data_IF_518774285331
#
_entry.id   IF_518774285331
#
_cell.length_a   1.000
_cell.length_b   1.000
_cell.length_c   1.000
_cell.angle_alpha   90.00
_cell.angle_beta   90.00
_cell.angle_gamma   90.00
#
_symmetry.space_group_name_H-M   'P 1'
#
loop_
_entity.id
_entity.type
_entity.pdbx_description
1 polymer ?
#
# COMPACT_ATOMS: atom_id res chain seq x y z
N UNK A 1 16.12 7.07 14.30
CA UNK A 1 14.37 7.13 14.32
C UNK A 1 14.39 5.55 14.82
N UNK A 2 13.55 5.14 16.17
CA UNK A 2 13.00 3.88 16.26
C UNK A 2 11.99 3.49 16.69
N UNK A 3 11.17 2.84 17.22
CA UNK A 3 9.81 2.75 17.21
C UNK A 3 9.29 3.46 18.66
N UNK A 4 10.27 3.61 19.44
CA UNK A 4 10.44 4.69 20.57
C UNK A 4 9.93 5.91 20.66
N UNK A 5 10.58 6.32 19.17
CA UNK A 5 10.57 8.00 18.81
C UNK A 5 9.63 8.00 18.47
N UNK A 6 8.97 7.11 17.82
CA UNK A 6 7.57 7.03 16.98
C UNK A 6 6.41 6.79 17.84
N UNK A 7 6.05 5.96 19.17
CA UNK A 7 4.80 5.55 19.26
C UNK A 7 3.81 6.39 19.61
N UNK A 8 4.55 8.03 20.66
CA UNK A 8 3.57 9.01 20.70
C UNK A 8 2.70 9.42 19.62
N UNK A 9 3.36 9.54 18.44
CA UNK A 9 2.37 10.05 16.54
C UNK A 9 1.38 8.91 16.72
N UNK A 10 2.54 7.51 16.41
CA UNK A 10 1.59 6.21 16.27
C UNK A 10 0.59 6.07 16.88
N UNK A 11 0.41 6.40 18.37
CA UNK A 11 -0.73 6.48 20.12
C UNK A 11 -2.12 7.65 19.31
N UNK A 12 -1.49 8.70 18.47
CA UNK A 12 -2.03 10.05 18.56
C UNK A 12 -2.97 9.44 17.30
N UNK A 13 -2.53 9.05 16.22
CA UNK A 13 -3.16 8.80 15.23
C UNK A 13 -4.34 7.33 15.88
N UNK A 14 -3.99 6.24 16.55
CA UNK A 14 -4.88 5.33 16.73
C UNK A 14 -5.83 5.75 18.05
N UNK A 15 -5.98 7.08 18.30
CA UNK A 15 -7.10 7.58 19.17
C UNK A 15 -7.95 8.09 17.80
N UNK A 16 -7.78 8.28 16.73
CA UNK A 16 -8.67 9.18 15.88
C UNK A 16 -10.10 7.90 15.60
N UNK A 17 -11.24 8.39 15.06
CA UNK A 17 -12.07 7.53 14.75
C UNK A 17 -11.85 6.31 13.76
N UNK A 18 -12.48 5.12 13.95
CA UNK A 18 -12.95 3.88 12.75
C UNK A 18 -11.18 3.27 12.83
N UNK A 19 -11.54 2.36 12.17
CA UNK A 19 -9.92 1.55 11.95
C UNK A 19 -9.14 2.08 11.03
N UNK A 20 -7.62 2.13 11.74
CA UNK A 20 -6.21 2.75 10.77
C UNK A 20 -5.65 1.52 10.60
N UNK A 21 -5.66 1.30 9.25
CA UNK A 21 -4.60 0.45 8.36
C UNK A 21 -3.21 1.02 8.24
N UNK A 22 -1.53 0.90 8.71
CA UNK A 22 -0.80 0.93 7.70
C UNK A 22 0.24 0.00 7.05
N UNK A 23 0.73 0.94 6.11
CA UNK A 23 1.82 0.40 5.55
C UNK A 23 2.60 0.61 5.77
N UNK A 24 3.92 0.37 5.78
CA UNK A 24 5.57 0.65 5.76
C UNK A 24 6.01 1.69 4.62
N UNK A 25 6.39 2.93 4.53
CA UNK A 25 6.67 3.82 3.66
C UNK A 25 8.40 3.83 3.79
N UNK A 26 9.02 4.33 3.27
CA UNK A 26 10.81 4.13 2.57
C UNK A 26 11.70 4.60 4.31
N UNK A 27 10.76 5.62 4.82
CA UNK A 27 11.25 6.40 5.51
C UNK A 27 11.04 5.98 7.05
N UNK A 28 9.91 4.78 7.13
CA UNK A 28 9.82 4.46 8.29
C UNK A 28 10.91 3.58 8.92
N UNK A 29 11.94 4.35 9.30
CA UNK A 29 12.71 3.47 10.21
C UNK A 29 12.71 2.92 11.31
N UNK A 30 11.45 3.60 12.06
CA UNK A 30 10.79 2.69 13.40
C UNK A 30 10.16 2.02 13.43
N UNK A 31 9.89 1.03 11.96
CA UNK A 31 9.37 -0.28 11.46
C UNK A 31 9.97 -1.37 12.10
N UNK A 32 8.70 -2.31 13.05
CA UNK A 32 9.85 -2.94 13.55
C UNK A 32 8.51 -4.36 13.08
N UNK A 33 8.76 -5.51 14.00
CA UNK A 33 7.69 -6.73 13.58
C UNK A 33 6.17 -6.26 14.28
N UNK A 34 5.39 -6.58 13.08
CA UNK A 34 3.82 -6.34 13.59
C UNK A 34 3.67 -6.86 15.19
N UNK A 35 4.06 -7.85 15.40
CA UNK A 35 3.47 -8.00 16.74
C UNK A 35 4.47 -7.36 17.72
N UNK A 36 5.33 -6.96 17.71
CA UNK A 36 6.06 -5.44 18.99
C UNK A 36 5.12 -4.01 18.29
N UNK A 37 5.24 -3.80 17.42
CA UNK A 37 4.39 -2.64 16.85
C UNK A 37 2.79 -2.66 16.99
N UNK A 38 2.18 -4.03 17.05
CA UNK A 38 0.46 -4.15 17.61
C UNK A 38 0.75 -3.88 19.09
N UNK A 39 1.41 -4.71 19.83
CA UNK A 39 1.48 -4.52 21.02
C UNK A 39 1.74 -2.84 21.66
N UNK A 40 2.99 -2.20 21.42
CA UNK A 40 3.02 -1.07 21.59
C UNK A 40 1.99 0.31 21.39
N UNK A 41 1.59 -0.02 20.45
CA UNK A 41 0.05 0.68 20.50
C UNK A 41 -1.15 0.59 20.80
N UNK A 42 -0.71 -0.31 21.54
CA UNK A 42 -1.97 -1.36 22.18
C UNK A 42 -3.14 -2.08 21.57
N UNK A 43 -2.62 -2.41 19.98
CA UNK A 43 -3.63 -2.87 19.45
C UNK A 43 -4.67 -1.71 18.61
N UNK A 44 -4.05 -0.18 18.76
CA UNK A 44 -5.42 0.91 18.45
C UNK A 44 -5.13 0.85 16.59
N UNK A 45 -3.67 0.22 16.29
CA UNK A 45 -3.65 0.36 14.73
C UNK A 45 -3.24 -1.47 14.02
N UNK A 46 -3.53 -1.44 12.87
CA UNK A 46 -3.28 -2.63 12.15
C UNK A 46 -2.19 -1.97 11.42
N UNK A 47 -1.27 -3.26 11.35
CA UNK A 47 0.08 -2.98 10.52
C UNK A 47 0.05 -4.45 9.36
N UNK A 48 -0.58 -3.57 8.00
CA UNK A 48 -0.46 -4.38 6.82
C UNK A 48 0.71 -4.42 5.94
N UNK A 49 1.39 -5.61 6.45
CA UNK A 49 2.69 -6.23 6.17
C UNK A 49 3.18 -7.71 5.46
N UNK A 50 3.01 -7.67 4.42
CA UNK A 50 2.89 -9.11 3.67
C UNK A 50 2.01 -9.95 3.61
N UNK A 51 0.67 -9.40 4.08
CA UNK A 51 -0.19 -10.15 4.72
C UNK A 51 -2.04 -9.79 4.43
N UNK A 52 -2.41 -9.87 4.65
CA UNK A 52 -3.79 -9.38 3.92
C UNK A 52 -5.29 -9.25 5.27
N UNK A 53 -5.70 -7.74 5.18
CA UNK A 53 -6.15 -7.32 6.13
C UNK A 53 -7.67 -7.20 5.81
N UNK A 54 -8.93 -7.90 6.34
CA UNK A 54 -10.10 -7.92 5.69
C UNK A 54 -11.27 -6.95 6.25
N UNK A 55 -11.78 -6.10 5.48
CA UNK A 55 -12.71 -4.96 6.22
C UNK A 55 -14.43 -4.94 4.98
N UNK A 56 -15.43 -5.61 5.75
CA UNK A 56 -16.73 -5.50 5.43
C UNK A 56 -16.12 -6.74 4.25
N UNK A 57 -16.59 -6.60 2.77
CA UNK A 57 -16.42 -7.51 1.47
C UNK A 57 -15.20 -6.97 0.91
N UNK A 58 -14.18 -6.18 1.14
CA UNK A 58 -13.22 -5.92 0.79
C UNK A 58 -11.94 -6.74 1.38
N UNK A 59 -10.93 -7.03 0.43
CA UNK A 59 -9.37 -7.69 0.94
C UNK A 59 -8.57 -6.40 0.63
N UNK A 60 -7.78 -6.19 1.63
CA UNK A 60 -6.48 -5.61 1.56
C UNK A 60 -5.64 -6.06 1.23
N UNK A 61 -4.77 -6.62 0.41
CA UNK A 61 -3.19 -7.07 0.34
C UNK A 61 -2.53 -5.89 0.35
N UNK A 62 -1.19 -6.18 0.96
CA UNK A 62 -0.30 -4.75 0.67
C UNK A 62 1.20 -5.49 1.00
N UNK A 63 2.39 -4.59 0.79
CA UNK A 63 3.73 -4.47 1.01
C UNK A 63 3.91 -3.26 1.00
N UNK A 64 5.23 -2.83 0.94
CA UNK A 64 5.84 -1.31 0.75
C UNK A 64 6.01 -1.48 -0.71
N UNK A 65 6.54 -2.26 -1.37
CA UNK A 65 6.93 -1.61 -2.87
C UNK A 65 8.17 -1.42 -3.23
N UNK A 66 8.70 -1.23 -4.15
CA UNK A 66 9.74 -0.73 -4.28
C UNK A 66 9.74 -0.19 -5.99
N UNK A 67 10.81 0.38 -6.53
CA UNK A 67 10.91 1.04 -7.71
C UNK A 67 11.05 0.54 -9.08
N UNK A 68 9.99 0.89 -9.51
CA UNK A 68 9.93 -0.23 -11.08
C UNK A 68 10.79 -0.76 -11.60
N UNK A 69 10.72 -2.29 -12.23
CA UNK A 69 12.29 -2.66 -12.59
C UNK A 69 12.49 -1.75 -13.74
N UNK A 70 12.21 -1.28 -14.48
CA UNK A 70 12.40 -0.37 -15.97
C UNK A 70 12.82 1.33 -15.29
N UNK A 71 12.64 1.51 -14.00
CA UNK A 71 13.15 2.74 -13.43
C UNK A 71 14.44 3.31 -13.90
N UNK A 72 15.01 3.99 -14.57
CA UNK A 72 16.22 4.56 -14.93
C UNK A 72 16.93 4.73 -13.95
N UNK A 73 16.54 5.32 -12.20
CA UNK A 73 17.05 4.96 -11.19
C UNK A 73 17.82 3.78 -10.24
N UNK A 74 17.21 2.71 -10.97
CA UNK A 74 17.67 1.24 -10.37
C UNK A 74 19.47 1.19 -10.23
N UNK A 75 19.42 0.70 -9.24
CA UNK A 75 20.77 0.03 -9.01
C UNK A 75 21.04 -1.80 -8.96
N UNK A 76 22.20 -2.24 -9.15
CA UNK A 76 22.15 -3.76 -9.03
C UNK A 76 21.82 -3.90 -7.21
N UNK A 77 21.54 -3.05 -6.38
CA UNK A 77 21.07 -3.73 -5.30
C UNK A 77 19.85 -3.65 -4.99
N UNK A 78 19.13 -3.10 -6.46
CA UNK A 78 17.62 -2.72 -6.14
C UNK A 78 16.91 -3.98 -6.89
N UNK A 79 17.55 -5.08 -7.21
CA UNK A 79 16.99 -6.03 -7.93
C UNK A 79 16.71 -7.07 -6.78
N UNK A 80 17.34 -7.50 -5.94
CA UNK A 80 16.93 -8.59 -5.30
C UNK A 80 15.61 -7.65 -3.97
N UNK A 81 15.92 -6.67 -3.74
CA UNK A 81 14.81 -5.89 -3.02
C UNK A 81 13.48 -5.77 -4.10
N UNK A 82 13.39 -5.90 -5.14
CA UNK A 82 12.32 -5.59 -6.36
C UNK A 82 11.52 -6.96 -6.03
N UNK A 83 12.09 -7.76 -6.48
CA UNK A 83 11.89 -9.45 -6.35
C UNK A 83 11.52 -10.32 -5.27
N UNK A 84 12.17 -9.15 -3.85
CA UNK A 84 11.40 -9.26 -2.60
C UNK A 84 9.93 -9.00 -2.30
N UNK A 85 9.93 -7.91 -2.73
CA UNK A 85 8.18 -6.90 -2.96
C UNK A 85 7.64 -7.54 -3.48
N UNK A 86 8.00 -7.52 -4.69
CA UNK A 86 6.88 -8.69 -5.37
C UNK A 86 6.35 -9.79 -4.78
N UNK A 87 7.31 -10.97 -4.48
CA UNK A 87 6.85 -12.07 -3.68
C UNK A 87 6.25 -11.91 -2.84
N UNK A 88 6.26 -10.60 -1.99
CA UNK A 88 5.16 -10.22 -0.65
C UNK A 88 4.41 -9.81 -1.25
N UNK A 89 4.02 -8.97 -2.32
CA UNK A 89 3.03 -8.43 -2.43
C UNK A 89 2.22 -10.35 -3.57
N UNK A 90 2.75 -10.86 -4.07
CA UNK A 90 2.16 -12.26 -4.58
C UNK A 90 1.45 -12.95 -3.53
N UNK A 91 2.21 -13.38 -1.99
CA UNK A 91 1.88 -14.01 -0.98
C UNK A 91 0.59 -13.34 -0.50
N UNK A 92 0.50 -11.99 -0.14
CA UNK A 92 -0.30 -11.31 0.08
C UNK A 92 -1.38 -11.16 -0.02
N UNK A 93 -1.69 -11.34 -1.44
CA UNK A 93 -2.82 -11.15 -2.53
C UNK A 93 -3.39 -13.29 -2.87
N UNK A 94 -2.64 -13.69 -2.26
CA UNK A 94 -2.71 -15.49 -2.60
C UNK A 94 -3.32 -15.72 -1.09
N UNK A 95 -2.82 -14.89 -0.30
CA UNK A 95 -4.29 -14.81 1.42
C UNK A 95 -5.20 -14.36 1.15
N UNK A 96 -5.43 -12.71 0.26
CA UNK A 96 -6.63 -12.27 0.16
C UNK A 96 -7.46 -13.27 -0.46
N UNK A 97 -7.00 -13.94 -1.58
CA UNK A 97 -7.76 -14.84 -2.41
C UNK A 97 -8.65 -15.88 -1.50
N UNK A 98 -8.18 -16.38 -0.42
CA UNK A 98 -8.43 -17.39 0.03
C UNK A 98 -9.48 -17.10 1.19
N UNK A 99 -9.34 -15.65 1.16
CA UNK A 99 -10.44 -15.23 2.27
C UNK A 99 -11.99 -14.91 1.76
N UNK A 100 -12.32 -15.33 0.76
CA UNK A 100 -13.92 -14.98 -0.18
C UNK A 100 -14.26 -13.94 -0.50
N UNK A 101 -13.30 -13.11 -0.25
CA UNK A 101 -13.88 -11.29 0.07
C UNK A 101 -14.29 -11.03 -1.30
N UNK A 102 -15.29 -10.26 -1.55
CA UNK A 102 -15.75 -10.29 -3.26
C UNK A 102 -14.56 -9.05 -3.76
N UNK A 103 -13.95 -8.46 -3.22
CA UNK A 103 -13.11 -6.95 -3.92
C UNK A 103 -11.81 -7.25 -3.16
N UNK A 104 -11.02 -7.24 -3.94
CA UNK A 104 -9.70 -7.15 -3.92
C UNK A 104 -8.66 -5.74 -4.22
N UNK A 105 -8.07 -5.38 -3.24
CA UNK A 105 -7.40 -3.96 -3.42
C UNK A 105 -5.67 -4.11 -3.04
N UNK A 106 -4.94 -3.92 -3.82
CA UNK A 106 -3.66 -3.36 -3.34
C UNK A 106 -2.96 -2.35 -2.82
N UNK A 107 -2.37 -2.13 -1.57
CA UNK A 107 -2.02 -1.26 -0.81
C UNK A 107 -0.55 -1.18 -0.81
N UNK A 108 0.02 -0.06 -1.45
CA UNK A 108 1.61 -0.46 -1.68
C UNK A 108 2.04 1.42 -1.23
N UNK A 109 3.17 1.41 -1.06
CA UNK A 109 3.87 2.90 -0.59
C UNK A 109 4.37 3.38 -1.97
N UNK A 110 5.02 2.42 -2.95
CA UNK A 110 5.71 2.85 -4.12
C UNK A 110 4.73 2.75 -5.23
N UNK A 111 4.97 3.82 -6.01
CA UNK A 111 3.93 3.41 -7.10
C UNK A 111 3.67 2.23 -7.86
N UNK A 112 3.39 1.46 -9.17
CA UNK A 112 3.33 0.16 -9.08
C UNK A 112 3.15 0.54 -10.81
N UNK A 113 4.22 1.59 -11.26
CA UNK A 113 4.79 1.89 -12.69
C UNK A 113 6.03 2.86 -12.24
N UNK A 114 6.67 3.21 -13.23
CA UNK A 114 8.14 3.81 -13.27
C UNK A 114 7.68 5.31 -13.51
N UNK A 115 8.47 6.29 -14.07
CA UNK A 115 9.32 7.92 -14.19
C UNK A 115 8.52 7.78 -15.22
N UNK A 116 8.27 7.11 -15.95
CA UNK A 116 7.43 7.58 -17.38
C UNK A 116 5.94 6.84 -17.92
N UNK A 117 5.55 6.47 -16.89
CA UNK A 117 4.42 6.01 -16.07
C UNK A 117 3.92 4.61 -16.77
N UNK A 118 5.02 4.13 -17.24
CA UNK A 118 4.75 2.55 -17.96
C UNK A 118 4.57 1.41 -16.55
N UNK A 119 3.60 0.90 -16.81
CA UNK A 119 3.20 -0.27 -15.48
C UNK A 119 4.26 -1.38 -15.27
N UNK A 120 4.74 -1.56 -13.95
CA UNK A 120 5.73 -2.18 -13.06
C UNK A 120 4.68 -3.46 -13.36
N UNK A 121 5.74 -4.38 -12.90
CA UNK A 121 5.77 -5.85 -13.01
C UNK A 121 4.60 -6.31 -11.44
N UNK A 122 4.67 -5.15 -11.00
CA UNK A 122 3.77 -5.57 -9.72
C UNK A 122 2.11 -5.36 -10.45
N UNK A 123 2.12 -4.53 -11.60
CA UNK A 123 0.64 -4.64 -12.03
C UNK A 123 -0.18 -6.20 -12.64
N UNK A 124 1.25 -6.61 -13.32
CA UNK A 124 0.85 -8.21 -13.92
C UNK A 124 0.61 -9.22 -12.54
N UNK A 125 1.12 -8.98 -11.46
CA UNK A 125 0.48 -9.66 -10.14
C UNK A 125 -0.33 -9.07 -10.24
N UNK A 126 -0.93 -7.83 -9.58
CA UNK A 126 -2.26 -7.79 -9.26
C UNK A 126 -3.20 -8.08 -10.36
N UNK A 127 -2.98 -7.91 -11.79
CA UNK A 127 -4.51 -8.67 -12.43
C UNK A 127 -4.32 -9.72 -12.54
N UNK A 128 -3.47 -11.21 -12.07
CA UNK A 128 -3.20 -12.10 -12.24
C UNK A 128 -4.26 -12.76 -10.62
N UNK A 129 -4.42 -11.48 -9.67
CA UNK A 129 -5.70 -11.85 -8.90
C UNK A 129 -6.96 -11.40 -8.69
N UNK A 130 -7.14 -10.28 -9.65
CA UNK A 130 -8.26 -9.64 -10.34
C UNK A 130 -8.15 -8.36 -8.81
N UNK A 131 -7.20 -8.08 -8.77
CA UNK A 131 -7.08 -6.87 -8.02
C UNK A 131 -7.90 -5.67 -8.96
N UNK A 132 -9.14 -4.84 -8.09
CA UNK A 132 -9.47 -3.81 -9.07
C UNK A 132 -8.75 -2.18 -8.79
N UNK A 133 -8.52 -2.75 -7.50
CA UNK A 133 -7.81 -1.07 -7.20
C UNK A 133 -6.46 -1.13 -5.94
N UNK A 134 -5.56 -0.14 -6.77
CA UNK A 134 -4.25 -0.28 -5.93
C UNK A 134 -4.11 1.46 -5.26
N UNK A 135 -4.04 1.86 -3.68
CA UNK A 135 -4.08 2.90 -3.08
C UNK A 135 -2.21 2.73 -2.93
N UNK A 136 -1.84 3.27 -3.26
CA UNK A 136 -0.08 4.07 -3.33
C UNK A 136 -0.04 5.41 -2.52
N UNK A 137 1.29 5.59 -2.33
CA UNK A 137 1.92 6.91 -1.92
C UNK A 137 3.42 7.46 -2.84
N UNK A 138 4.16 7.97 -1.82
CA UNK A 138 5.79 7.81 -2.17
C UNK A 138 5.71 9.30 -3.05
N UNK A 139 4.85 9.28 -3.88
CA UNK A 139 5.30 10.43 -4.89
C UNK A 139 4.50 11.69 -4.20
N UNK A 140 5.86 12.56 -4.10
CA UNK A 140 5.61 14.15 -3.37
C UNK A 140 6.03 14.92 -4.39
N UNK A 141 5.32 16.55 -4.26
CA UNK A 141 5.59 17.60 -5.21
C UNK A 141 4.67 17.73 -5.99
N UNK A 142 3.91 19.18 -6.46
CA UNK A 142 3.49 19.19 -7.43
C UNK A 142 3.85 18.85 -8.72
N UNK A 143 5.34 18.95 -8.86
CA UNK A 143 5.63 18.91 -10.66
C UNK A 143 5.46 17.36 -11.12
N UNK A 144 5.62 16.52 -9.86
CA UNK A 144 5.67 14.89 -10.20
C UNK A 144 3.86 14.76 -10.37
N UNK A 145 2.91 15.36 -9.51
CA UNK A 145 1.29 14.68 -9.90
C UNK A 145 1.42 14.58 -11.49
N UNK A 146 1.74 15.60 -12.44
CA UNK A 146 1.80 15.82 -13.99
C UNK A 146 1.23 14.51 -14.62
N UNK A 147 0.13 14.43 -15.05
CA UNK A 147 -0.03 12.86 -15.59
C UNK A 147 0.16 11.27 -14.67
N UNK A 148 0.19 11.68 -14.01
CA UNK A 148 -0.38 10.49 -13.44
C UNK A 148 -0.99 9.70 -13.83
N UNK A 149 -1.39 8.43 -13.90
CA UNK A 149 -2.50 7.36 -14.60
C UNK A 149 -3.37 7.49 -13.40
N UNK A 150 -4.81 7.54 -13.62
CA UNK A 150 -5.90 7.12 -12.64
C UNK A 150 -5.84 5.65 -12.83
N UNK A 151 -5.75 4.96 -14.02
CA UNK A 151 -5.69 3.18 -14.10
C UNK A 151 -4.84 2.72 -15.00
N UNK A 152 -4.31 1.92 -15.02
CA UNK A 152 -3.11 0.99 -15.47
C UNK A 152 -4.00 -0.42 -15.64
N UNK A 153 -3.84 -0.86 -16.98
CA UNK A 153 -4.58 -2.59 -17.59
C UNK A 153 -5.87 -2.79 -16.67
N UNK A 154 -6.28 -1.86 -16.34
CA UNK A 154 -7.89 -2.43 -16.04
C UNK A 154 -7.94 -1.71 -14.67
N UNK A 155 -6.81 -1.56 -13.63
CA UNK A 155 -6.22 -1.54 -11.97
C UNK A 155 -6.46 0.27 -12.01
N UNK A 156 -7.77 0.23 -11.13
CA UNK A 156 -7.50 1.56 -10.75
C UNK A 156 -6.60 2.24 -9.75
N UNK A 157 -6.06 3.21 -10.08
CA UNK A 157 -5.01 3.74 -9.15
C UNK A 157 -5.51 5.18 -8.60
N UNK A 158 -5.09 5.27 -7.00
CA UNK A 158 -5.70 5.94 -5.87
C UNK A 158 -4.17 6.41 -5.28
N UNK A 159 -3.47 7.35 -5.95
CA UNK A 159 -2.55 8.51 -5.20
C UNK A 159 -3.15 9.07 -3.82
N UNK A 160 -2.42 8.64 -2.44
CA UNK A 160 -2.68 9.36 -1.05
C UNK A 160 -1.66 9.86 -0.23
N UNK A 161 -0.46 10.16 -1.17
CA UNK A 161 0.56 11.28 -1.11
C UNK A 161 0.00 12.71 -0.29
N UNK A 162 -0.36 13.14 1.08
CA UNK A 162 -0.53 14.23 1.78
C UNK A 162 -0.82 15.54 1.55
N UNK A 163 0.10 15.80 0.72
CA UNK A 163 0.32 16.50 -0.22
C UNK A 163 -0.42 17.28 -1.96
N UNK A 164 -0.31 15.76 -2.31
CA UNK A 164 -1.37 15.61 -3.44
C UNK A 164 -2.95 15.88 -3.17
N UNK A 165 -3.55 15.26 -1.85
CA UNK A 165 -4.63 15.67 -1.33
C UNK A 165 -5.37 16.74 -0.69
N UNK A 166 -4.36 17.93 -0.39
CA UNK A 166 -4.06 18.92 0.62
C UNK A 166 -4.42 18.29 1.94
N UNK A 167 -4.22 17.56 2.82
CA UNK A 167 -4.03 16.71 3.75
C UNK A 167 -5.43 16.70 4.40
N UNK A 168 -6.09 16.20 3.17
CA UNK A 168 -8.00 15.84 3.13
C UNK A 168 -7.53 14.40 2.77
N UNK A 169 -8.60 13.45 3.51
CA UNK A 169 -9.16 11.79 3.39
C UNK A 169 -9.59 11.81 2.02
N UNK A 170 -9.16 10.97 1.38
CA UNK A 170 -9.32 10.30 0.09
C UNK A 170 -10.67 9.28 0.18
N UNK A 171 -11.73 9.40 -0.75
CA UNK A 171 -12.93 8.59 -0.60
C UNK A 171 -12.28 7.63 -1.87
N UNK A 172 -12.27 6.64 -1.13
CA UNK A 172 -12.14 5.17 -2.38
C UNK A 172 -13.32 4.26 -2.77
N UNK A 173 -13.67 3.88 -1.66
CA UNK A 173 -15.22 2.93 -1.67
C UNK A 173 -15.95 2.49 -0.23
N UNK A 174 -17.31 2.52 -0.59
CA UNK A 174 -18.09 1.96 0.73
C UNK A 174 -17.36 0.44 0.93
N UNK A 175 -17.48 0.47 2.09
CA UNK A 175 -17.09 -1.51 2.40
C UNK A 175 -18.62 -2.01 2.69
N UNK A 176 -19.33 -2.01 2.32
CA UNK A 176 -20.67 -2.59 2.07
C UNK A 176 -21.37 -2.79 1.13
N UNK A 177 -20.87 -1.86 0.06
CA UNK A 177 -21.55 -2.11 -1.55
C UNK A 177 -21.58 -3.24 -1.75
N UNK A 178 -22.12 -4.27 -1.43
CA UNK A 178 -22.49 -5.56 -2.64
C UNK A 178 -23.59 -5.25 -3.77
N UNK A 179 -23.33 -4.33 -4.38
CA UNK A 179 -24.10 -4.14 -5.55
C UNK A 179 -23.36 -4.88 -7.02
N UNK A 180 -23.85 -6.19 -6.73
CA UNK A 180 -23.99 -6.82 -8.05
C UNK A 180 -24.54 -6.48 -9.31
#
# INVERSE_FOLDING_TARGET
>A
MNMDDAIADLKMLGRLPGRKIVVRGNHDYWWDTVTKMTRMTGGMLEFLHNSTIVTGQVALAGTRGWLSETSPKLTETDKPIIAREEGRLERSLQLAEKTGASRMMAVLHYPPFDEMRRPSHMIEIMKKYHVTDCIYGHIHGAPNFVNLPEELEGIKLHLTSADYLDFKPHFICDLEDTHV
#
